data_IF_820869289006
#
_entry.id   IF_820869289006
#
_cell.length_a   1.000
_cell.length_b   1.000
_cell.length_c   1.000
_cell.angle_alpha   90.00
_cell.angle_beta   90.00
_cell.angle_gamma   90.00
#
_symmetry.space_group_name_H-M   'P 1'
#
loop_
_entity.id
_entity.type
_entity.pdbx_description
1 polymer ?
#
# COMPACT_ATOMS: atom_id res chain seq x y z
N UNK A 1 -4.70 35.03 48.23
CA UNK A 1 -4.29 33.92 48.55
C UNK A 1 -4.88 33.05 47.44
N UNK A 2 -3.89 33.04 46.70
CA UNK A 2 -4.26 31.92 45.18
C UNK A 2 -4.01 30.63 45.69
N UNK A 3 -4.05 29.79 44.58
CA UNK A 3 -3.28 28.51 44.20
C UNK A 3 -4.81 27.14 44.62
N UNK A 4 -5.54 26.42 43.36
CA UNK A 4 -5.33 26.35 42.62
C UNK A 4 -6.07 26.27 41.55
N UNK A 5 -6.50 27.24 40.60
CA UNK A 5 -6.72 27.39 39.32
C UNK A 5 -6.28 26.02 38.45
N UNK A 6 -7.27 24.94 38.14
CA UNK A 6 -6.81 24.05 36.93
C UNK A 6 -5.90 24.79 35.58
N UNK A 7 -4.73 25.04 35.59
CA UNK A 7 -4.08 25.13 34.16
C UNK A 7 -4.86 24.73 32.98
N UNK A 8 -5.27 23.32 32.35
CA UNK A 8 -6.29 22.72 31.64
C UNK A 8 -7.01 23.66 31.20
N UNK A 9 -7.75 24.59 32.01
CA UNK A 9 -9.22 25.22 31.38
C UNK A 9 -8.91 26.71 30.98
N UNK A 10 -7.82 26.95 31.19
CA UNK A 10 -7.18 28.40 30.43
C UNK A 10 -6.67 28.51 29.38
N UNK A 11 -6.13 27.01 28.79
CA UNK A 11 -5.64 26.70 27.86
C UNK A 11 -6.25 26.38 26.34
N UNK A 12 -8.13 26.19 26.66
CA UNK A 12 -9.12 25.95 26.04
C UNK A 12 -9.47 27.12 25.93
N UNK A 13 -9.14 28.11 26.38
CA UNK A 13 -9.74 29.70 26.32
C UNK A 13 -9.21 31.08 25.64
N UNK A 14 -7.54 30.57 25.37
CA UNK A 14 -6.99 31.61 24.52
C UNK A 14 -6.86 31.26 23.37
N UNK A 15 -7.03 32.39 22.79
CA UNK A 15 -7.75 32.81 21.23
C UNK A 15 -7.27 32.28 20.09
N UNK A 16 -8.51 32.23 19.23
CA UNK A 16 -7.97 31.57 17.49
C UNK A 16 -7.85 30.13 17.05
N UNK A 17 -9.47 29.60 17.61
CA UNK A 17 -10.28 28.47 17.05
C UNK A 17 -11.33 28.66 17.21
N UNK A 18 -11.92 29.16 16.05
CA UNK A 18 -12.94 28.91 15.48
C UNK A 18 -14.26 29.82 15.95
N UNK A 19 -14.49 30.88 15.62
CA UNK A 19 -16.08 31.43 15.89
C UNK A 19 -16.44 30.47 13.93
N UNK A 20 -16.90 29.61 14.68
CA UNK A 20 -18.21 28.62 13.61
C UNK A 20 -19.08 28.43 14.36
N UNK A 21 -20.34 28.51 13.77
CA UNK A 21 -21.78 29.04 14.62
C UNK A 21 -21.83 27.22 14.63
N UNK A 22 -22.35 26.90 15.76
CA UNK A 22 -22.92 25.53 15.73
C UNK A 22 -23.37 24.57 14.93
N UNK A 23 -24.16 25.04 14.19
CA UNK A 23 -24.31 24.69 12.46
C UNK A 23 -23.12 23.94 11.85
N UNK A 24 -22.95 24.70 11.83
CA UNK A 24 -20.95 24.54 10.71
C UNK A 24 -20.07 23.63 10.93
N UNK A 25 -20.10 23.46 12.62
CA UNK A 25 -19.15 22.66 13.23
C UNK A 25 -19.15 21.10 13.06
N UNK A 26 -20.73 20.58 12.81
CA UNK A 26 -21.00 19.44 12.80
C UNK A 26 -21.25 18.90 11.18
N UNK A 27 -21.13 19.79 10.15
CA UNK A 27 -20.87 19.53 9.34
C UNK A 27 -19.58 18.79 8.03
N UNK A 28 -19.77 17.24 7.55
CA UNK A 28 -19.07 16.93 7.31
C UNK A 28 -18.02 17.36 6.37
N UNK A 29 -16.60 17.16 6.16
CA UNK A 29 -15.33 18.23 5.28
C UNK A 29 -16.17 17.24 4.15
N UNK A 30 -16.15 18.63 2.97
CA UNK A 30 -15.72 18.07 1.70
C UNK A 30 -14.78 18.64 1.19
N UNK A 31 -14.59 17.93 -0.15
CA UNK A 31 -13.32 18.01 -1.06
C UNK A 31 -13.29 19.03 -1.65
N UNK A 32 -12.36 19.54 -1.64
CA UNK A 32 -12.40 21.26 -2.44
C UNK A 32 -12.34 20.85 -3.74
N UNK A 33 -11.39 20.23 -4.36
CA UNK A 33 -11.65 19.54 -5.70
C UNK A 33 -12.06 18.38 -6.41
N UNK A 34 -12.57 18.21 -6.74
CA UNK A 34 -12.83 16.47 -8.32
C UNK A 34 -11.22 16.01 -7.90
N UNK A 35 -10.38 16.69 -8.81
CA UNK A 35 -8.90 16.16 -8.81
C UNK A 35 -8.57 15.56 -6.98
N UNK A 36 -8.52 16.30 -6.18
CA UNK A 36 -8.11 15.79 -4.74
C UNK A 36 -8.74 14.16 -4.71
N UNK A 37 -10.12 13.98 -5.13
CA UNK A 37 -10.83 13.29 -4.78
C UNK A 37 -10.19 12.18 -5.87
N UNK A 38 -9.90 12.17 -7.17
CA UNK A 38 -9.45 11.46 -7.77
C UNK A 38 -7.90 11.02 -7.57
N UNK A 39 -7.03 11.65 -6.98
CA UNK A 39 -5.97 11.56 -6.77
C UNK A 39 -5.80 10.26 -5.95
N UNK A 40 -6.79 10.62 -4.52
CA UNK A 40 -7.12 10.29 -3.38
C UNK A 40 -6.82 8.85 -3.29
N UNK A 41 -8.35 8.43 -4.56
CA UNK A 41 -8.26 7.11 -5.20
C UNK A 41 -7.88 6.19 -5.82
N UNK A 42 -6.62 7.25 -6.83
CA UNK A 42 -5.57 6.53 -7.58
C UNK A 42 -4.77 5.66 -6.69
N UNK A 43 -4.38 6.87 -5.70
CA UNK A 43 -3.27 6.55 -4.99
C UNK A 43 -3.69 4.84 -3.83
N UNK A 44 -4.98 5.12 -3.35
CA UNK A 44 -5.44 3.93 -2.67
C UNK A 44 -5.25 2.60 -3.71
N UNK A 45 -5.86 2.48 -4.83
CA UNK A 45 -5.69 1.50 -5.86
C UNK A 45 -4.21 1.15 -6.38
N UNK A 46 -3.56 2.11 -6.59
CA UNK A 46 -2.11 2.09 -6.99
C UNK A 46 -0.79 1.31 -5.73
N UNK A 47 -1.06 0.26 -5.21
CA UNK A 47 -0.14 0.01 -4.33
C UNK A 47 1.18 -0.58 -4.70
N UNK A 48 1.90 -0.26 -3.78
CA UNK A 48 3.48 -0.98 -4.16
C UNK A 48 3.34 -2.34 -4.29
N UNK A 49 2.33 -3.34 -3.86
CA UNK A 49 2.51 -4.70 -4.24
C UNK A 49 1.62 -5.00 -5.23
N UNK A 50 0.89 -4.36 -6.18
CA UNK A 50 0.87 -3.97 -7.45
C UNK A 50 1.55 -4.57 -8.32
N UNK A 51 3.06 -3.78 -8.05
CA UNK A 51 3.85 -3.73 -8.72
C UNK A 51 5.21 -4.79 -9.21
N UNK A 52 5.57 -5.27 -8.14
CA UNK A 52 5.95 -6.81 -8.19
C UNK A 52 4.84 -8.03 -8.02
N UNK A 53 3.40 -7.73 -7.79
CA UNK A 53 2.83 -9.25 -7.54
C UNK A 53 2.08 -9.21 -8.68
N UNK A 54 2.14 -8.47 -9.45
CA UNK A 54 1.30 -8.72 -10.91
C UNK A 54 2.62 -9.02 -12.01
N UNK A 55 3.54 -8.80 -12.20
CA UNK A 55 4.20 -9.27 -12.91
C UNK A 55 5.06 -10.95 -12.38
N UNK A 56 4.42 -11.05 -11.34
CA UNK A 56 4.79 -12.37 -11.31
C UNK A 56 3.94 -13.32 -11.33
N UNK A 57 2.74 -12.67 -11.13
CA UNK A 57 1.68 -13.97 -11.57
C UNK A 57 1.46 -13.86 -12.74
N UNK A 58 1.65 -12.94 -13.93
CA UNK A 58 1.63 -12.90 -14.97
C UNK A 58 2.66 -14.32 -15.82
N UNK A 59 4.48 -14.23 -15.13
CA UNK A 59 4.92 -14.78 -15.62
C UNK A 59 4.96 -15.99 -14.74
N UNK A 60 3.53 -16.82 -13.89
CA UNK A 60 4.18 -18.17 -13.40
C UNK A 60 2.61 -18.53 -14.67
N UNK A 61 1.81 -17.92 -15.00
CA UNK A 61 0.71 -18.16 -15.28
C UNK A 61 0.26 -18.28 -16.93
N UNK A 62 1.68 -18.34 -17.41
CA UNK A 62 1.20 -18.59 -18.84
C UNK A 62 1.88 -17.16 -19.55
N UNK A 63 2.05 -15.97 -18.89
CA UNK A 63 2.74 -14.77 -19.27
C UNK A 63 1.29 -13.76 -19.76
N UNK A 64 1.52 -13.49 -20.76
CA UNK A 64 0.22 -12.67 -21.55
C UNK A 64 -1.00 -13.15 -21.64
N UNK A 65 -1.34 -14.66 -21.77
CA UNK A 65 -2.10 -15.56 -21.72
C UNK A 65 -3.08 -14.85 -20.49
N UNK A 66 -2.48 -14.68 -19.16
CA UNK A 66 -2.94 -14.50 -17.66
C UNK A 66 -3.93 -13.33 -17.92
N UNK A 67 -3.95 -12.31 -18.80
CA UNK A 67 -4.16 -10.84 -19.22
C UNK A 67 -5.51 -11.04 -19.30
N UNK A 68 -5.95 -12.56 -20.23
CA UNK A 68 -7.49 -12.09 -20.75
C UNK A 68 -8.37 -12.67 -19.62
N UNK A 69 -8.09 -13.84 -18.45
CA UNK A 69 -9.19 -13.67 -17.31
C UNK A 69 -9.11 -12.72 -16.56
N UNK A 70 -8.07 -12.26 -16.18
CA UNK A 70 -7.37 -11.06 -15.45
C UNK A 70 -8.56 -9.76 -15.58
N UNK A 71 -8.32 -9.05 -17.17
CA UNK A 71 -9.35 -8.27 -17.54
C UNK A 71 -11.05 -8.49 -17.38
N UNK A 72 -11.16 -9.73 -17.86
CA UNK A 72 -12.64 -10.57 -17.33
C UNK A 72 -12.89 -9.89 -16.39
N UNK A 73 -12.35 -10.05 -15.08
CA UNK A 73 -12.88 -10.83 -13.64
C UNK A 73 -12.93 -8.78 -13.63
N UNK A 74 -11.94 -8.36 -13.31
CA UNK A 74 -11.63 -7.19 -13.79
C UNK A 74 -12.96 -6.50 -13.90
N UNK A 75 -13.65 -6.39 -15.20
CA UNK A 75 -14.69 -6.02 -15.86
C UNK A 75 -16.13 -6.45 -14.96
N UNK A 76 -16.05 -7.73 -15.06
CA UNK A 76 -17.50 -8.23 -14.63
C UNK A 76 -17.33 -8.13 -13.25
N UNK A 77 -16.53 -8.09 -12.22
CA UNK A 77 -16.41 -7.91 -10.29
C UNK A 77 -15.87 -6.74 -10.03
N UNK A 78 -14.92 -6.18 -10.76
CA UNK A 78 -13.56 -5.41 -10.12
C UNK A 78 -14.62 -4.14 -10.46
N UNK A 79 -15.05 -3.74 -11.63
CA UNK A 79 -15.56 -2.39 -11.48
C UNK A 79 -16.51 -1.89 -10.81
N UNK A 80 -18.03 -3.09 -10.82
CA UNK A 80 -19.00 -3.32 -10.39
C UNK A 80 -18.97 -3.53 -8.92
N UNK A 81 -18.10 -3.94 -8.32
CA UNK A 81 -17.48 -3.96 -6.97
C UNK A 81 -16.97 -2.20 -6.50
N UNK A 82 -16.56 -1.91 -6.85
CA UNK A 82 -16.14 -0.57 -6.98
C UNK A 82 -17.06 0.81 -7.09
N UNK A 83 -17.81 0.55 -7.68
CA UNK A 83 -19.08 1.27 -8.46
C UNK A 83 -19.80 1.34 -7.20
N UNK A 84 -20.15 -0.08 -6.61
CA UNK A 84 -20.91 -0.38 -5.27
C UNK A 84 -20.11 0.44 -4.18
N UNK A 85 -19.28 0.24 -3.60
CA UNK A 85 -18.47 0.99 -2.90
C UNK A 85 -18.80 2.66 -2.27
N UNK A 86 -18.63 3.21 -4.05
CA UNK A 86 -18.32 4.35 -4.17
C UNK A 86 -19.64 5.13 -3.80
N UNK A 87 -20.31 4.33 -4.27
CA UNK A 87 -22.05 4.74 -4.24
C UNK A 87 -22.73 4.89 -3.13
N UNK A 88 -22.15 3.52 -2.24
CA UNK A 88 -22.46 3.44 -0.48
C UNK A 88 -22.13 4.60 0.22
N UNK A 89 -20.76 4.64 -0.13
CA UNK A 89 -20.25 5.96 0.33
C UNK A 89 -20.72 7.53 0.02
N UNK A 90 -20.77 7.70 -1.33
CA UNK A 90 -21.45 8.98 -1.17
C UNK A 90 -23.31 9.09 -0.92
N UNK A 91 -23.98 7.83 -0.66
CA UNK A 91 -25.04 7.98 -0.44
C UNK A 91 -25.32 8.04 1.13
N UNK A 92 -24.56 7.06 1.59
CA UNK A 92 -24.70 7.37 3.21
C UNK A 92 -23.97 8.53 4.14
N UNK A 93 -22.75 9.50 3.28
CA UNK A 93 -22.07 10.08 3.77
C UNK A 93 -21.41 10.47 4.82
N UNK A 94 -21.08 9.01 5.42
CA UNK A 94 -20.72 8.69 6.63
C UNK A 94 -19.54 7.27 6.93
N UNK A 95 -18.68 7.02 7.57
CA UNK A 95 -17.69 6.30 7.78
C UNK A 95 -17.98 4.88 7.40
N UNK A 96 -17.14 4.03 7.21
CA UNK A 96 -17.26 2.46 6.86
C UNK A 96 -18.01 1.63 7.46
N UNK A 97 -18.00 2.11 9.13
CA UNK A 97 -18.74 0.90 10.04
C UNK A 97 -20.14 1.91 9.98
N UNK A 98 -20.27 3.29 10.43
CA UNK A 98 -21.61 3.63 10.77
C UNK A 98 -22.54 3.77 9.10
N UNK A 99 -21.96 3.53 8.34
CA UNK A 99 -22.39 3.00 7.11
C UNK A 99 -22.99 1.80 6.87
N UNK A 100 -22.43 0.90 7.52
CA UNK A 100 -23.41 -0.45 7.39
C UNK A 100 -24.22 -0.31 8.26
N UNK A 101 -24.22 0.18 9.62
CA UNK A 101 -25.22 0.74 10.64
C UNK A 101 -26.27 1.40 10.03
N UNK A 102 -26.32 2.15 9.02
CA UNK A 102 -27.72 2.83 8.54
C UNK A 102 -28.02 2.31 7.53
N UNK A 103 -27.54 1.60 6.53
CA UNK A 103 -27.75 0.48 5.33
C UNK A 103 -28.71 -1.11 6.78
N UNK A 104 -28.23 -1.54 7.22
CA UNK A 104 -28.55 -2.61 7.56
C UNK A 104 -27.82 -3.16 8.71
N UNK A 105 -28.03 -3.02 10.03
CA UNK A 105 -27.18 -2.71 11.64
C UNK A 105 -26.48 -4.71 11.24
N UNK A 106 -27.17 -5.65 10.56
CA UNK A 106 -26.51 -6.99 10.51
C UNK A 106 -25.43 -7.07 10.44
N UNK A 107 -25.37 -6.43 8.99
CA UNK A 107 -23.90 -6.05 8.54
C UNK A 107 -22.37 -4.86 8.69
N UNK A 108 -22.95 -4.61 10.70
CA UNK A 108 -21.61 -3.83 11.36
C UNK A 108 -21.11 -4.38 11.30
N UNK A 109 -20.58 -5.94 11.41
CA UNK A 109 -19.62 -6.52 11.47
C UNK A 109 -18.61 -6.50 10.19
N UNK A 110 -19.19 -6.38 8.97
CA UNK A 110 -18.21 -5.74 7.71
C UNK A 110 -16.95 -4.33 7.90
N UNK A 111 -17.74 -3.64 9.12
CA UNK A 111 -17.04 -2.45 8.64
C UNK A 111 -16.12 -2.27 10.30
N UNK A 112 -16.06 -3.00 10.98
CA UNK A 112 -15.26 -3.53 11.81
C UNK A 112 -13.55 -4.53 11.38
N UNK A 113 -14.14 -5.75 10.19
CA UNK A 113 -13.60 -6.15 9.87
C UNK A 113 -12.35 -5.49 8.63
N UNK A 114 -13.25 -4.59 8.23
CA UNK A 114 -12.48 -3.59 7.09
C UNK A 114 -11.25 -3.05 8.18
N UNK A 115 -11.79 -2.54 9.20
CA UNK A 115 -10.75 -1.92 9.94
C UNK A 115 -9.44 -2.69 10.65
N UNK A 116 -9.66 -3.75 11.01
CA UNK A 116 -8.90 -4.60 11.48
C UNK A 116 -7.99 -5.41 10.21
N UNK A 117 -8.53 -5.25 8.66
CA UNK A 117 -7.51 -5.70 7.26
C UNK A 117 -6.57 -4.29 7.29
N UNK A 118 -7.43 -3.29 7.53
CA UNK A 118 -6.62 -2.17 7.47
C UNK A 118 -5.64 -2.24 8.38
N UNK A 119 -5.53 -2.82 9.83
CA UNK A 119 -4.84 -1.98 10.45
C UNK A 119 -3.44 -3.16 9.94
N UNK A 120 -3.67 -4.26 10.17
CA UNK A 120 -2.98 -5.61 9.34
C UNK A 120 -1.97 -5.29 8.08
N UNK A 121 -2.54 -4.26 7.48
CA UNK A 121 -1.98 -3.88 6.05
C UNK A 121 -1.07 -2.99 6.64
N UNK A 122 -1.83 -2.01 6.91
CA UNK A 122 -0.65 -0.88 7.59
C UNK A 122 0.36 -1.49 8.19
N UNK A 123 0.55 -2.17 9.15
CA UNK A 123 1.64 -2.85 9.86
C UNK A 123 2.70 -3.37 9.02
N UNK A 124 2.44 -4.45 8.02
CA UNK A 124 3.50 -5.09 7.23
C UNK A 124 4.05 -3.72 6.36
N UNK A 125 3.00 -3.28 5.70
CA UNK A 125 3.48 -1.74 4.70
C UNK A 125 4.24 -0.62 5.77
N UNK A 126 4.25 -0.35 6.86
CA UNK A 126 5.48 0.47 7.12
C UNK A 126 6.63 0.11 7.19
N UNK A 127 6.40 -1.44 7.47
CA UNK A 127 8.56 -1.93 7.28
C UNK A 127 8.74 -2.11 6.38
N UNK A 128 7.88 -2.17 4.87
CA UNK A 128 8.43 -2.70 3.25
C UNK A 128 8.91 -1.18 3.20
N UNK A 129 7.65 0.05 3.74
CA UNK A 129 8.14 1.18 3.45
C UNK A 129 9.78 1.86 4.24
N UNK A 130 9.98 1.25 5.39
CA UNK A 130 11.30 1.55 5.88
C UNK A 130 12.17 0.95 5.44
N UNK A 131 12.33 -0.41 4.47
CA UNK A 131 13.36 -0.63 3.81
C UNK A 131 13.81 -0.41 2.60
N UNK A 132 12.90 0.67 1.91
CA UNK A 132 12.60 1.36 0.63
C UNK A 132 13.06 2.61 0.94
N UNK A 133 12.71 3.40 1.97
CA UNK A 133 13.44 4.53 2.62
C UNK A 133 15.26 4.21 2.74
N UNK A 134 15.55 3.02 3.81
CA UNK A 134 16.87 3.41 4.18
C UNK A 134 17.29 2.71 2.63
N UNK A 135 16.94 1.80 1.48
CA UNK A 135 17.66 1.50 0.07
C UNK A 135 17.53 3.12 -0.46
N UNK A 136 16.75 3.90 -0.37
CA UNK A 136 16.57 5.33 -1.13
C UNK A 136 17.80 6.37 -1.01
N UNK A 137 18.12 6.44 1.05
CA UNK A 137 18.99 7.32 1.44
C UNK A 137 20.36 6.56 1.14
N UNK A 138 20.44 4.98 1.42
CA UNK A 138 21.91 4.19 0.98
C UNK A 138 22.01 4.54 -0.68
N UNK A 139 21.03 5.13 -1.88
CA UNK A 139 21.46 5.11 -2.81
C UNK A 139 21.81 6.77 -3.50
N UNK A 140 22.30 7.54 -2.15
CA UNK A 140 23.10 8.35 -2.44
C UNK A 140 24.32 8.79 -2.36
N UNK A 141 25.07 7.35 -2.14
CA UNK A 141 26.46 6.91 -2.07
C UNK A 141 26.82 6.98 -3.52
N UNK A 142 28.05 7.56 -3.43
CA UNK A 142 28.56 7.11 -4.73
C UNK A 142 28.77 6.26 -5.45
N UNK A 143 29.60 4.92 -4.08
CA UNK A 143 29.75 3.14 -4.62
C UNK A 143 28.53 3.01 -4.20
N UNK A 144 27.33 2.08 -4.66
CA UNK A 144 25.96 1.52 -4.24
C UNK A 144 27.17 0.59 -3.13
N UNK A 145 26.06 0.39 -1.43
CA UNK A 145 26.84 -0.43 -1.01
C UNK A 145 26.35 -2.17 -1.11
N UNK A 146 25.58 -2.44 -1.86
CA UNK A 146 25.40 -3.78 -2.90
C UNK A 146 25.80 -4.34 -3.94
N UNK A 147 26.79 -3.15 -4.59
CA UNK A 147 27.67 -2.81 -5.86
C UNK A 147 28.83 -3.85 -5.45
N UNK A 148 29.07 -3.72 -4.35
CA UNK A 148 30.58 -4.32 -4.05
C UNK A 148 30.35 -5.38 -3.26
N UNK A 149 31.53 -6.56 -3.30
CA UNK A 149 31.44 -7.61 -2.24
C UNK A 149 32.52 -7.12 -0.86
N UNK A 150 32.76 -6.22 -0.77
CA UNK A 150 33.87 -5.55 0.21
C UNK A 150 33.14 -4.86 1.77
N UNK A 151 31.81 -5.65 2.19
CA UNK A 151 31.02 -5.33 3.25
C UNK A 151 31.41 -6.20 4.34
N UNK A 152 30.81 -5.66 5.68
CA UNK A 152 31.16 -6.25 6.82
C UNK A 152 30.08 -7.43 6.97
N UNK A 153 28.96 -7.18 6.58
CA UNK A 153 27.80 -8.17 6.57
C UNK A 153 28.16 -9.68 5.56
N UNK A 154 28.84 -8.89 4.38
CA UNK A 154 28.90 -10.40 3.11
C UNK A 154 29.49 -11.56 4.20
N UNK A 155 28.71 -12.83 4.11
CA UNK A 155 29.63 -14.09 4.25
C UNK A 155 30.90 -14.81 3.37
N UNK A 156 31.38 -15.06 3.94
CA UNK A 156 32.96 -15.26 2.85
C UNK A 156 32.37 -16.40 1.65
N UNK A 157 31.06 -16.28 1.64
CA UNK A 157 31.11 -17.20 0.02
C UNK A 157 30.59 -16.65 -0.81
N UNK A 158 31.82 -16.28 -1.81
CA UNK A 158 32.01 -15.53 -2.95
C UNK A 158 31.07 -15.76 -4.32
N UNK A 159 30.11 -17.22 -4.37
CA UNK A 159 29.55 -17.24 -4.98
C UNK A 159 28.18 -16.51 -5.14
N UNK A 160 27.79 -14.92 -4.69
CA UNK A 160 27.01 -14.05 -4.83
C UNK A 160 27.82 -12.81 -5.51
N UNK A 161 29.21 -12.91 -5.76
CA UNK A 161 29.89 -11.51 -6.11
C UNK A 161 30.68 -11.88 -7.49
N UNK A 162 29.13 -11.83 -8.40
CA UNK A 162 29.75 -11.57 -9.65
C UNK A 162 30.87 -9.97 -10.18
N UNK A 163 32.19 -10.32 -9.45
CA UNK A 163 32.88 -9.21 -9.95
C UNK A 163 33.47 -10.05 -11.41
N UNK A 164 32.67 -9.02 -12.13
CA UNK A 164 32.96 -9.26 -14.03
C UNK A 164 33.52 -10.05 -14.26
N UNK A 165 33.35 -11.35 -14.36
CA UNK A 165 33.78 -12.62 -15.08
C UNK A 165 32.18 -13.11 -15.20
N UNK A 166 31.83 -13.35 -16.35
CA UNK A 166 30.72 -13.81 -17.11
C UNK A 166 31.21 -14.99 -17.37
N UNK A 167 31.14 -15.88 -16.95
CA UNK A 167 31.76 -17.34 -17.68
C UNK A 167 31.43 -18.37 -16.54
N UNK A 168 30.22 -18.51 -15.62
CA UNK A 168 29.68 -19.49 -15.31
C UNK A 168 28.24 -19.22 -15.08
N UNK A 169 27.07 -18.77 -15.27
CA UNK A 169 25.94 -18.33 -15.09
C UNK A 169 25.24 -19.39 -15.29
N UNK A 170 25.96 -20.65 -15.80
CA UNK A 170 24.61 -22.20 -15.75
C UNK A 170 24.04 -22.79 -14.51
N UNK A 171 24.63 -23.20 -13.58
CA UNK A 171 23.96 -23.72 -12.18
C UNK A 171 23.09 -22.76 -11.40
N UNK A 172 23.55 -21.46 -11.55
CA UNK A 172 22.69 -20.31 -10.65
C UNK A 172 21.57 -19.92 -10.92
N UNK A 173 21.11 -19.63 -12.40
CA UNK A 173 19.74 -19.36 -13.01
C UNK A 173 18.65 -20.26 -12.60
N UNK A 174 19.28 -21.57 -12.43
CA UNK A 174 18.48 -22.60 -12.71
C UNK A 174 17.70 -22.96 -10.90
N UNK A 175 18.28 -22.40 -9.57
CA UNK A 175 18.18 -22.56 -8.48
C UNK A 175 17.68 -21.60 -8.16
N UNK A 176 17.86 -20.14 -8.54
CA UNK A 176 16.68 -18.98 -8.19
C UNK A 176 15.56 -18.86 -9.02
N UNK A 177 15.16 -19.32 -10.33
CA UNK A 177 13.90 -19.46 -11.01
C UNK A 177 13.42 -20.50 -10.90
N UNK A 178 14.16 -21.35 -10.98
CA UNK A 178 13.02 -22.82 -10.38
C UNK A 178 12.57 -23.02 -12.37
N UNK A 179 13.39 -22.95 -13.23
CA UNK A 179 13.26 -23.15 -14.55
C UNK A 179 13.41 -24.56 -14.77
N UNK A 180 12.54 -25.55 -15.05
CA UNK A 180 12.76 -26.87 -14.93
C UNK A 180 13.52 -26.48 -16.73
N UNK A 181 14.71 -27.85 -17.12
CA UNK A 181 15.15 -28.57 -18.13
C UNK A 181 14.45 -28.03 -19.67
N UNK A 182 13.30 -28.94 -19.37
CA UNK A 182 12.23 -28.47 -20.56
C UNK A 182 11.99 -27.06 -21.45
N UNK A 183 12.34 -26.09 -20.95
CA UNK A 183 11.99 -24.71 -21.08
C UNK A 183 12.88 -23.99 -22.39
N UNK A 184 14.00 -25.14 -22.06
CA UNK A 184 15.25 -24.94 -23.18
C UNK A 184 14.91 -24.97 -24.62
N UNK A 185 13.92 -25.93 -24.97
CA UNK A 185 13.74 -26.13 -26.86
C UNK A 185 12.73 -25.31 -27.35
N UNK A 186 12.33 -24.25 -26.94
CA UNK A 186 11.33 -23.28 -27.39
C UNK A 186 11.93 -21.83 -27.69
N UNK A 187 13.29 -21.70 -27.70
CA UNK A 187 13.78 -20.55 -28.35
C UNK A 187 15.21 -20.95 -29.01
#
# INVERSE_FOLDING_TARGET
>A
MELTANPEKKLMNDGTIANCPPSKCNERGQWANKSEFILSVVGEIIGLGNVWRFPYLCFKNGGGAFLIPYVLTLVSCGIPIFFLEVSVGQLTGQGGVTCWRKICPLFEGLGYGNIMIALYTLMYYIIILAWAFLYLFSSFHTVLPWASCNNTWNTGTQLLCVSGSISNISPLFSSVFGLNKHLKKLI
#
